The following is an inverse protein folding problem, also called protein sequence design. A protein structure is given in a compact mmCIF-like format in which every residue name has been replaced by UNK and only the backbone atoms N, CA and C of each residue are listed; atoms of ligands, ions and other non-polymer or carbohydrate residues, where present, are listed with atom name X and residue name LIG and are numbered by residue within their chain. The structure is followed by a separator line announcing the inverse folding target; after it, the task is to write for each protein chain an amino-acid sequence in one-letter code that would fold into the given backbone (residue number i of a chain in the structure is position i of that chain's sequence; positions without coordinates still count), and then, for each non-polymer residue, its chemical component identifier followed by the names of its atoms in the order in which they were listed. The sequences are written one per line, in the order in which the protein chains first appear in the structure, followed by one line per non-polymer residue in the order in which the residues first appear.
data_IF_306900452458
#
_entry.id   IF_306900452458
#
_cell.length_a   1.000
_cell.length_b   1.000
_cell.length_c   1.000
_cell.angle_alpha   90.00
_cell.angle_beta   90.00
_cell.angle_gamma   90.00
#
_symmetry.space_group_name_H-M   'P 1'
#
loop_
_entity.id
_entity.type
_entity.pdbx_description
1 polymer ?
#
# COMPACT_ATOMS: atom_id res chain seq x y z
N UNK A 1 -19.18 -20.26 -6.52
CA UNK A 1 -18.23 -19.35 -6.21
C UNK A 1 -17.66 -19.59 -4.50
N UNK A 2 -17.88 -21.05 -3.95
CA UNK A 2 -17.24 -21.37 -2.44
C UNK A 2 -16.27 -20.69 -1.91
N UNK A 3 -15.25 -20.04 -2.76
CA UNK A 3 -14.38 -19.30 -1.47
C UNK A 3 -14.63 -17.73 -1.36
N UNK A 4 -15.82 -17.41 -1.39
CA UNK A 4 -16.21 -16.18 -0.82
C UNK A 4 -16.84 -16.20 0.36
N UNK A 5 -17.71 -17.29 0.48
CA UNK A 5 -18.13 -17.83 1.80
C UNK A 5 -17.21 -17.62 3.01
N UNK A 6 -15.76 -17.92 3.13
CA UNK A 6 -15.25 -17.46 4.35
C UNK A 6 -14.45 -16.31 4.06
N UNK A 7 -14.52 -15.45 2.73
CA UNK A 7 -14.09 -14.55 3.05
C UNK A 7 -12.55 -14.46 3.15
N UNK A 8 -11.90 -15.64 2.72
CA UNK A 8 -9.89 -15.41 2.79
C UNK A 8 -10.11 -15.67 1.07
N UNK A 9 -9.49 -14.55 0.17
CA UNK A 9 -9.09 -14.90 -1.29
C UNK A 9 -7.61 -15.01 -1.03
N UNK A 10 -7.03 -16.25 -0.97
CA UNK A 10 -5.74 -16.94 -1.18
C UNK A 10 -4.76 -16.05 -2.09
N UNK A 11 -5.72 -15.62 -3.20
CA UNK A 11 -4.60 -14.87 -4.48
C UNK A 11 -4.30 -13.04 -3.81
N UNK A 12 -4.75 -12.76 -3.18
CA UNK A 12 -4.31 -11.63 -2.19
C UNK A 12 -3.42 -11.84 -1.09
N UNK A 13 -3.40 -13.01 -0.98
CA UNK A 13 -2.06 -12.88 -0.53
C UNK A 13 -0.58 -12.74 -1.26
N UNK A 14 -0.40 -13.29 -2.32
CA UNK A 14 0.16 -12.95 -3.08
C UNK A 14 0.48 -11.64 -3.62
N UNK A 15 -0.79 -10.84 -4.14
CA UNK A 15 -0.57 -9.21 -4.55
C UNK A 15 -0.18 -8.53 -3.51
N UNK A 16 -0.69 -8.87 -2.01
CA UNK A 16 -0.38 -7.75 -1.07
C UNK A 16 1.51 -8.23 -0.97
N UNK A 17 1.65 -9.50 -1.01
CA UNK A 17 3.36 -9.81 -1.14
C UNK A 17 4.00 -8.88 -2.62
N UNK A 18 3.35 -8.69 -3.70
CA UNK A 18 4.30 -8.02 -4.83
C UNK A 18 4.18 -6.50 -4.63
N UNK A 19 2.65 -6.07 -4.03
CA UNK A 19 2.77 -4.69 -4.26
C UNK A 19 3.75 -3.97 -2.66
N UNK A 20 3.58 -4.95 -1.75
CA UNK A 20 5.38 -4.87 -0.50
C UNK A 20 6.33 -4.61 -0.97
N UNK A 21 6.64 -5.86 -1.96
CA UNK A 21 7.88 -6.11 -2.53
C UNK A 21 8.31 -4.74 -3.43
N UNK A 22 6.95 -4.91 -4.21
CA UNK A 22 7.41 -3.53 -5.43
C UNK A 22 8.25 -2.36 -4.69
N UNK A 23 7.65 -1.89 -3.49
CA UNK A 23 8.64 -1.31 -2.85
C UNK A 23 9.91 -1.05 -3.04
N UNK A 24 10.59 -2.46 -2.97
CA UNK A 24 12.25 -2.10 -3.01
C UNK A 24 12.65 -2.23 -4.79
N UNK A 25 11.72 -2.17 -5.70
CA UNK A 25 12.24 -2.13 -6.53
C UNK A 25 12.45 -0.40 -7.20
N UNK A 26 11.54 -0.02 -6.29
CA UNK A 26 11.24 1.79 -6.39
C UNK A 26 12.34 2.35 -5.56
N UNK A 27 13.03 1.93 -4.59
CA UNK A 27 13.66 2.08 -3.39
C UNK A 27 14.91 1.89 -4.19
N UNK A 28 15.33 0.73 -5.06
CA UNK A 28 16.26 0.55 -5.50
C UNK A 28 16.73 1.65 -6.74
N UNK A 29 15.99 2.26 -7.35
CA UNK A 29 16.34 3.71 -7.81
C UNK A 29 16.36 4.97 -7.80
N UNK A 30 16.71 5.11 -6.02
CA UNK A 30 17.23 5.76 -5.68
C UNK A 30 18.60 7.12 -5.72
N UNK A 31 18.52 8.14 -6.25
CA UNK A 31 19.70 8.74 -7.06
C UNK A 31 19.89 8.34 -8.64
N UNK A 32 18.68 7.46 -9.21
CA UNK A 32 18.96 7.64 -10.63
C UNK A 32 17.77 7.69 -11.60
N UNK A 33 16.85 8.58 -10.65
CA UNK A 33 15.85 9.01 -11.67
C UNK A 33 15.80 9.98 -12.73
N UNK A 34 16.75 10.39 -12.86
CA UNK A 34 17.01 11.23 -14.06
C UNK A 34 17.64 9.93 -15.32
N UNK A 35 17.57 8.84 -15.32
CA UNK A 35 17.35 7.87 -16.19
C UNK A 35 15.95 7.67 -16.73
N UNK A 36 15.65 7.59 -17.83
CA UNK A 36 14.24 7.14 -18.19
C UNK A 36 13.60 5.82 -17.63
N UNK A 37 14.28 4.81 -17.62
CA UNK A 37 13.83 3.66 -17.56
C UNK A 37 13.63 3.13 -15.47
N UNK A 38 14.19 4.13 -15.27
CA UNK A 38 14.28 4.39 -13.45
C UNK A 38 13.35 5.85 -12.94
N UNK A 39 13.01 6.70 -13.72
CA UNK A 39 11.85 7.27 -13.89
C UNK A 39 10.88 6.69 -13.95
N UNK A 40 10.29 5.55 -15.09
CA UNK A 40 9.28 5.30 -15.75
C UNK A 40 8.71 3.92 -14.43
N UNK A 41 10.36 3.64 -13.66
CA UNK A 41 9.54 3.00 -12.36
C UNK A 41 8.95 3.44 -11.63
N UNK A 42 9.64 4.62 -11.04
CA UNK A 42 8.94 5.75 -10.08
C UNK A 42 7.72 5.83 -10.11
N UNK A 43 7.33 6.77 -11.71
CA UNK A 43 6.03 6.70 -12.17
C UNK A 43 5.06 5.93 -12.01
N UNK A 44 5.25 4.43 -12.27
CA UNK A 44 4.72 3.23 -12.03
C UNK A 44 3.99 3.12 -11.14
N UNK A 45 5.63 2.98 -10.22
CA UNK A 45 5.24 2.24 -8.43
C UNK A 45 4.10 3.64 -7.89
N UNK A 46 4.57 4.59 -8.01
CA UNK A 46 3.61 6.12 -7.45
C UNK A 46 2.15 5.79 -7.69
N UNK A 47 1.95 5.53 -9.21
CA UNK A 47 0.88 5.96 -9.53
C UNK A 47 -0.63 5.13 -9.46
N UNK A 48 0.05 3.88 -9.14
CA UNK A 48 -1.00 2.75 -8.50
C UNK A 48 -0.43 1.82 -7.52
N UNK A 49 0.38 1.74 -6.57
CA UNK A 49 1.19 0.43 -5.83
C UNK A 49 0.37 0.73 -4.22
N UNK A 50 0.34 2.22 -3.79
CA UNK A 50 0.04 2.16 -2.28
C UNK A 50 -1.10 2.38 -2.35
N UNK A 51 -2.12 3.33 -3.30
CA UNK A 51 -3.60 3.01 -3.19
C UNK A 51 -3.54 1.95 -3.52
N UNK A 52 -3.44 0.88 -4.47
CA UNK A 52 -4.09 0.00 -4.81
C UNK A 52 -3.69 -1.07 -2.96
N UNK A 53 -2.65 -1.01 -2.54
CA UNK A 53 -2.39 -1.72 -0.91
C UNK A 53 -3.56 -0.97 -0.16
N UNK A 54 -4.00 0.12 -0.40
CA UNK A 54 -4.82 1.19 0.63
C UNK A 54 -6.41 0.61 0.46
N UNK A 55 -6.70 0.16 -1.09
CA UNK A 55 -8.11 -0.31 -1.29
C UNK A 55 -8.00 -1.98 -1.01
N UNK A 56 -7.01 -2.63 -1.10
CA UNK A 56 -7.31 -4.13 -0.71
C UNK A 56 -6.83 -4.13 0.94
N UNK A 57 -6.53 -3.05 1.29
CA UNK A 57 -6.07 -3.00 3.08
C UNK A 57 -7.85 -2.66 3.24
N UNK A 58 -8.41 -2.11 3.18
CA UNK A 58 -10.24 -1.86 3.15
C UNK A 58 -10.92 -2.29 3.05
N UNK A 59 -10.36 -3.47 2.08
CA UNK A 59 -11.56 -4.63 1.28
C UNK A 59 -11.73 -5.93 2.70
N UNK A 60 -10.12 -5.98 2.77
CA UNK A 60 -9.83 -7.04 4.15
C UNK A 60 -10.71 -6.26 5.27
N UNK A 61 -10.42 -5.42 5.62
CA UNK A 61 -11.46 -4.51 6.82
C UNK A 61 -12.65 -4.56 6.69
N UNK A 62 -13.22 -4.81 5.69
CA UNK A 62 -14.30 -4.60 5.54
C UNK A 62 -14.92 -5.83 5.75
N UNK A 63 -14.70 -7.04 5.70
CA UNK A 63 -14.68 -8.43 5.81
C UNK A 63 -14.05 -8.84 7.34
N UNK A 64 -13.72 -8.42 7.98
CA UNK A 64 -13.14 -8.37 9.03
C UNK A 64 -14.03 -8.00 10.33
N UNK A 65 -14.59 -6.43 10.18
CA UNK A 65 -15.59 -5.85 10.60
C UNK A 65 -16.83 -6.75 10.46
N UNK A 66 -17.20 -7.09 9.58
CA UNK A 66 -18.53 -7.96 8.60
C UNK A 66 -18.59 -9.32 10.15
N UNK A 67 -17.52 -9.69 10.65
CA UNK A 67 -17.43 -11.04 11.25
C UNK A 67 -17.67 -10.39 12.90
N UNK A 68 -17.26 -9.38 13.64
CA UNK A 68 -17.13 -8.61 14.83
C UNK A 68 -17.88 -7.58 14.90
N UNK A 69 -19.27 -8.00 15.38
CA UNK A 69 -20.08 -7.40 16.16
C UNK A 69 -19.94 -6.29 16.54
N UNK A 70 -19.15 -5.96 17.84
CA UNK A 70 -18.60 -4.83 18.51
C UNK A 70 -17.19 -3.64 17.49
N UNK A 71 -16.55 -4.50 16.89
CA UNK A 71 -15.46 -4.34 16.13
C UNK A 71 -14.38 -3.68 17.01
N UNK A 72 -14.49 -3.57 18.78
CA UNK A 72 -13.30 -2.75 19.51
C UNK A 72 -11.94 -3.94 19.82
N UNK A 73 -12.45 -5.38 19.79
CA UNK A 73 -10.81 -5.99 20.28
C UNK A 73 -10.70 -6.01 18.52
N UNK A 74 -11.39 -6.24 17.94
CA UNK A 74 -10.85 -5.91 16.47
C UNK A 74 -9.67 -4.36 16.13
N UNK A 75 -9.93 -3.30 16.12
CA UNK A 75 -9.38 -2.04 16.38
C UNK A 75 -8.12 -2.09 17.24
N UNK A 76 -8.35 -2.85 18.67
CA UNK A 76 -6.94 -2.91 19.52
C UNK A 76 -5.94 -3.59 18.89
N UNK A 77 -6.81 -5.10 18.70
CA UNK A 77 -5.55 -6.17 17.53
C UNK A 77 -4.43 -5.10 16.57
N UNK A 78 -5.88 -4.01 15.78
CA UNK A 78 -5.06 -3.90 14.68
C UNK A 78 -4.38 -2.85 14.85
N UNK A 79 -4.70 -1.89 15.44
CA UNK A 79 -3.82 -0.71 16.65
C UNK A 79 -2.38 -1.25 17.31
N UNK A 80 -2.42 -1.73 17.55
CA UNK A 80 -1.33 -2.70 18.14
C UNK A 80 0.06 -3.42 17.03
N UNK A 81 -0.72 -4.08 15.94
CA UNK A 81 -0.05 -4.42 15.34
C UNK A 81 0.36 -3.30 13.84
N UNK A 82 0.06 -2.21 14.16
CA UNK A 82 0.35 -1.14 13.52
C UNK A 82 1.07 0.12 14.51
N UNK A 83 0.85 -0.03 15.61
CA UNK A 83 1.35 1.37 16.19
C UNK A 83 2.72 0.96 16.44
N UNK A 84 2.53 -0.48 17.37
CA UNK A 84 4.06 -0.60 18.25
C UNK A 84 5.22 -1.10 17.43
N UNK A 85 5.04 -1.13 15.91
CA UNK A 85 5.72 -1.40 15.07
C UNK A 85 6.26 -0.22 14.37
N UNK A 86 5.34 1.15 14.41
CA UNK A 86 5.43 2.51 13.50
C UNK A 86 6.54 3.20 14.67
N UNK A 87 6.44 2.81 15.81
CA UNK A 87 6.96 3.45 16.91
C UNK A 87 8.10 3.11 17.42
N UNK A 88 8.78 1.44 16.89
CA UNK A 88 9.77 0.72 17.50
C UNK A 88 10.74 1.20 15.80
N UNK A 89 10.04 1.35 14.48
CA UNK A 89 11.00 1.61 13.35
C UNK A 89 11.00 3.33 13.32
N UNK A 90 10.14 4.27 13.66
CA UNK A 90 10.27 5.82 13.93
C UNK A 90 11.56 6.23 14.44
N UNK A 91 11.79 5.27 15.66
CA UNK A 91 12.83 5.18 17.11
C UNK A 91 14.00 4.73 16.79
N UNK A 92 13.78 3.56 15.99
CA UNK A 92 14.86 3.10 15.01
C UNK A 92 15.14 3.24 13.72
N UNK A 93 14.92 3.06 12.77
CA UNK A 93 15.09 2.89 11.61
C UNK A 93 15.52 4.42 10.75
N UNK A 94 14.73 5.23 11.41
CA UNK A 94 14.56 6.55 10.81
C UNK A 94 15.77 7.22 11.33
N UNK A 95 16.55 7.52 12.82
CA UNK A 95 18.02 8.03 12.78
C UNK A 95 18.48 6.91 11.99
N UNK A 96 18.74 5.45 11.65
CA UNK A 96 19.71 5.19 10.96
C UNK A 96 19.20 5.51 9.69
N UNK A 97 18.48 5.64 8.48
CA UNK A 97 18.43 6.40 7.32
C UNK A 97 19.09 8.10 7.55
N UNK A 98 18.43 8.73 8.30
CA UNK A 98 19.00 9.84 8.74
C UNK A 98 20.47 10.15 8.89
N UNK A 99 21.47 9.35 9.43
CA UNK A 99 22.64 9.32 9.62
C UNK A 99 23.51 8.68 8.25
N UNK A 100 22.53 7.73 7.47
CA UNK A 100 23.25 7.79 6.12
C UNK A 100 22.92 8.49 5.27
N UNK A 101 21.48 9.56 5.04
CA UNK A 101 21.95 10.37 3.93
C UNK A 101 23.20 11.20 4.34
N UNK A 102 23.04 11.54 5.70
CA UNK A 102 24.19 12.64 6.26
C UNK A 102 25.20 12.36 6.01
N UNK A 103 26.23 10.59 6.32
CA UNK A 103 27.25 10.01 6.03
C UNK A 103 27.18 10.53 4.07
N UNK A 104 26.14 10.44 3.22
CA UNK A 104 26.17 10.42 1.86
C UNK A 104 26.24 12.11 0.97
N UNK A 105 25.90 12.45 2.37
CA UNK A 105 26.13 14.47 1.71
C UNK A 105 25.98 15.05 2.81
N UNK A 106 27.17 15.46 3.88
CA UNK A 106 27.35 15.99 5.05
C UNK A 106 26.71 17.44 5.13
N UNK A 107 27.10 18.24 3.67
CA UNK A 107 26.78 19.79 3.60
C UNK A 107 25.22 19.77 3.93
N UNK A 108 24.29 19.04 3.02
CA UNK A 108 22.90 19.09 3.48
C UNK A 108 22.55 17.76 4.27
N UNK A 109 22.55 17.44 5.66
CA UNK A 109 21.52 16.79 6.39
C UNK A 109 19.94 16.93 6.19
N UNK A 110 19.43 15.65 5.76
CA UNK A 110 18.33 15.93 6.06
C UNK A 110 17.63 16.09 7.59
N UNK A 111 16.11 17.05 7.49
CA UNK A 111 15.55 16.69 8.48
C UNK A 111 14.58 15.91 9.30
N UNK A 112 14.11 15.87 10.45
CA UNK A 112 13.06 14.82 10.79
C UNK A 112 12.32 14.40 9.89
N UNK A 113 12.12 13.09 9.52
CA UNK A 113 11.47 12.33 8.70
C UNK A 113 10.79 10.87 8.87
N UNK A 114 9.48 10.65 8.64
CA UNK A 114 9.04 9.31 8.42
C UNK A 114 9.36 8.80 7.45
N UNK A 115 10.08 8.99 6.49
CA UNK A 115 10.56 8.45 5.10
C UNK A 115 9.23 7.57 4.56
N UNK A 116 9.88 6.32 4.27
CA UNK A 116 8.96 5.11 4.04
C UNK A 116 7.79 4.93 5.12
N UNK A 117 7.79 5.18 5.69
CA UNK A 117 7.05 4.85 6.90
C UNK A 117 5.50 5.36 7.10
N UNK A 118 5.67 6.64 6.20
CA UNK A 118 4.08 7.16 6.22
C UNK A 118 2.78 6.29 6.10
N UNK A 119 3.66 5.37 5.20
CA UNK A 119 2.12 4.27 4.86
C UNK A 119 1.51 3.65 5.89
N UNK A 120 2.70 3.26 7.06
CA UNK A 120 1.95 2.70 8.43
C UNK A 120 0.92 3.08 9.29
N UNK A 121 1.17 5.16 9.40
CA UNK A 121 1.00 6.00 9.76
C UNK A 121 -0.87 6.35 9.17
N UNK A 122 -0.62 6.13 7.79
CA UNK A 122 -1.80 5.84 6.86
C UNK A 122 -2.34 4.93 7.44
N UNK A 123 -2.67 3.70 7.18
CA UNK A 123 -3.09 2.81 8.07
C UNK A 123 -3.47 2.75 9.11
N UNK A 124 -2.95 3.73 10.18
CA UNK A 124 -3.70 4.00 11.25
C UNK A 124 -4.50 4.48 11.45
N UNK A 125 -4.80 5.50 10.57
CA UNK A 125 -5.90 6.65 10.45
C UNK A 125 -6.94 6.38 9.96
N UNK A 126 -6.52 4.87 8.75
CA UNK A 126 -7.62 4.11 8.42
C UNK A 126 -8.13 3.22 9.08
N UNK A 127 -7.68 2.58 10.02
CA UNK A 127 -7.69 1.59 10.86
C UNK A 127 -9.47 2.41 11.79
N UNK A 128 -8.52 3.59 12.84
CA UNK A 128 -9.61 4.82 13.28
C UNK A 128 -11.15 4.77 12.28
N UNK A 129 -10.54 5.49 11.09
CA UNK A 129 -11.73 5.83 10.25
C UNK A 129 -12.59 4.64 9.89
N UNK A 130 -12.28 3.48 9.49
CA UNK A 130 -13.06 2.22 9.38
C UNK A 130 -13.59 1.76 10.68
N UNK A 131 -13.27 1.72 12.07
CA UNK A 131 -14.26 1.23 13.19
C UNK A 131 -14.59 2.14 13.47
N UNK A 132 -15.11 3.93 13.45
CA UNK A 132 -15.58 4.92 13.26
C UNK A 132 -17.10 4.65 12.10
N UNK A 133 -16.70 3.92 10.93
CA UNK A 133 -17.42 4.06 10.33
C UNK A 133 -18.39 2.74 10.10
N UNK A 134 -17.74 1.50 11.33
CA UNK A 134 -18.61 0.47 11.84
C UNK A 134 -19.28 0.54 12.44
N UNK A 135 -19.01 1.55 13.62
CA UNK A 135 -19.88 1.79 14.39
C UNK A 135 -21.03 2.60 13.69
N UNK A 136 -21.11 3.97 13.17
CA UNK A 136 -22.09 4.44 12.15
C UNK A 136 -23.28 3.18 11.79
N UNK A 137 -22.56 2.38 10.82
CA UNK A 137 -23.17 1.35 10.28
C UNK A 137 -23.99 0.52 11.21
N UNK A 138 -23.41 0.19 12.28
CA UNK A 138 -24.34 -0.77 13.16
C UNK A 138 -25.76 0.00 13.68
N UNK A 139 -25.53 1.22 13.82
CA UNK A 139 -26.84 2.41 14.30
C UNK A 139 -27.55 2.69 13.26
N UNK A 140 -27.32 3.09 12.01
CA UNK A 140 -27.87 2.99 11.03
C UNK A 140 -28.30 1.83 10.10
N UNK A 141 -27.47 0.85 9.76
CA UNK A 141 -27.41 -0.05 9.05
C UNK A 141 -27.29 0.45 7.48
N UNK A 142 -26.35 1.36 7.14
CA UNK A 142 -25.96 2.38 6.13
C UNK A 142 -26.03 1.35 5.02
N UNK A 143 -24.83 0.39 5.16
CA UNK A 143 -24.16 -0.39 4.00
C UNK A 143 -25.85 -1.50 3.36
N UNK A 144 -26.43 -1.71 4.41
CA UNK A 144 -27.21 -2.60 4.56
C UNK A 144 -28.51 -1.58 3.24
N UNK A 145 -28.85 -0.29 3.74
CA UNK A 145 -29.87 0.31 2.92
C UNK A 145 -29.11 0.69 1.45
N UNK A 146 -28.23 0.81 1.38
CA UNK A 146 -27.43 1.36 -0.17
C UNK A 146 -27.09 0.08 -0.28
N UNK A 147 -26.77 -1.08 -0.11
CA UNK A 147 -27.10 -3.01 -1.03
C UNK A 147 -27.91 -2.92 -1.43
N UNK A 148 -29.53 -2.97 -1.03
CA UNK A 148 -30.63 -3.06 -0.95
C UNK A 148 -31.48 -2.07 -1.96
N UNK A 149 -30.35 -0.69 -2.49
CA UNK A 149 -31.29 0.79 -2.88
C UNK A 149 -30.87 0.14 -4.70
N UNK A 150 -32.08 0.82 -5.35
CA UNK A 150 -31.77 0.28 -6.79
C UNK A 150 -31.75 0.93 -7.48
N UNK A 151 -30.15 2.10 -7.00
CA UNK A 151 -29.63 3.00 -7.66
C UNK A 151 -28.31 1.75 -7.52
N UNK A 152 -27.92 1.18 -6.80
CA UNK A 152 -26.56 0.25 -6.32
C UNK A 152 -26.34 -0.57 -7.77
N UNK A 153 -27.75 -1.40 -8.32
CA UNK A 153 -28.31 -2.20 -9.16
C UNK A 153 -28.02 -1.89 -10.29
N UNK A 154 -27.78 -0.03 -10.88
CA UNK A 154 -27.55 0.71 -11.93
C UNK A 154 -26.08 1.15 -12.19
N UNK A 155 -25.67 1.40 -10.86
CA UNK A 155 -24.05 1.71 -11.53
C UNK A 155 -23.42 1.00 -11.96
N UNK A 156 -22.43 1.72 -12.60
CA UNK A 156 -21.60 1.28 -13.66
C UNK A 156 -19.94 0.95 -12.94
N UNK A 157 -19.26 0.13 -13.36
CA UNK A 157 -18.01 0.26 -13.00
C UNK A 157 -17.35 1.85 -13.84
N UNK A 158 -17.41 2.04 -14.82
CA UNK A 158 -16.65 3.37 -14.93
C UNK A 158 -16.76 4.38 -13.80
N UNK A 159 -18.24 4.55 -14.10
CA UNK A 159 -18.90 5.66 -12.83
C UNK A 159 -18.00 5.49 -11.25
N UNK A 160 -18.28 4.07 -11.04
CA UNK A 160 -17.24 3.65 -9.60
C UNK A 160 -15.71 4.05 -9.57
N UNK A 161 -15.12 3.50 -10.62
CA UNK A 161 -13.77 3.87 -10.86
C UNK A 161 -13.33 5.60 -11.18
N UNK A 162 -14.00 5.82 -11.82
CA UNK A 162 -13.85 7.47 -12.10
C UNK A 162 -14.53 8.57 -10.83
N UNK A 163 -15.47 8.13 -10.16
CA UNK A 163 -15.63 8.88 -9.11
C UNK A 163 -14.90 8.91 -8.10
N UNK A 164 -14.63 7.42 -7.88
CA UNK A 164 -13.35 7.32 -6.39
C UNK A 164 -12.47 8.49 -7.06
N UNK A 165 -12.16 7.85 -8.28
CA UNK A 165 -10.30 9.02 -8.56
C UNK A 165 -10.64 10.39 -8.50
N UNK A 166 -11.70 10.98 -8.81
CA UNK A 166 -12.16 12.21 -9.24
C UNK A 166 -11.95 12.73 -7.66
N UNK A 167 -12.36 12.22 -6.65
CA UNK A 167 -12.97 12.52 -5.56
C UNK A 167 -11.10 12.35 -4.51
N UNK A 168 -10.28 11.72 -5.17
CA UNK A 168 -9.11 11.15 -4.80
C UNK A 168 -8.28 12.27 -5.34
N UNK A 169 -8.62 13.14 -6.40
CA UNK A 169 -7.42 13.90 -7.19
C UNK A 169 -8.25 15.40 -6.45
N UNK A 170 -9.47 15.77 -6.59
CA UNK A 170 -9.78 16.75 -6.13
C UNK A 170 -9.15 17.34 -4.60
N UNK A 171 -9.50 16.35 -3.91
CA UNK A 171 -8.44 16.03 -2.19
C UNK A 171 -7.43 16.34 -2.44
N UNK A 172 -6.25 15.91 -3.09
CA UNK A 172 -4.97 16.26 -3.34
C UNK A 172 -4.89 17.28 -3.84
N UNK A 173 -5.68 17.88 -5.11
CA UNK A 173 -5.24 19.38 -5.18
C UNK A 173 -5.47 20.33 -4.36
N UNK A 174 -6.70 19.98 -3.61
CA UNK A 174 -7.34 21.34 -2.80
C UNK A 174 -5.79 21.49 -1.34
N UNK A 175 -5.86 20.19 -0.93
CA UNK A 175 -5.05 20.11 -0.01
C UNK A 175 -3.43 19.87 0.20
N UNK A 176 -2.73 19.60 -1.39
CA UNK A 176 -1.33 20.25 -1.04
C UNK A 176 -1.16 21.97 -1.34
N UNK A 177 -1.30 22.98 -1.67
CA UNK A 177 -1.30 23.95 -1.54
C UNK A 177 -1.57 24.77 0.27
N UNK A 178 -2.29 23.81 0.49
CA UNK A 178 -3.46 24.34 2.26
C UNK A 178 -2.11 23.41 2.78
N UNK A 179 -1.10 22.44 3.36
CA UNK A 179 -0.17 21.84 3.40
C UNK A 179 1.15 22.49 3.47
N UNK A 180 1.37 22.66 2.10
CA UNK A 180 2.67 23.64 1.58
C UNK A 180 2.52 24.98 2.79
N UNK A 181 1.75 25.90 2.55
CA UNK A 181 1.38 26.74 3.19
C UNK A 181 1.76 26.48 4.52
N UNK A 182 1.11 25.92 5.84
CA UNK A 182 1.35 25.33 6.85
C UNK A 182 2.81 25.15 7.55
N UNK A 183 3.38 24.44 6.35
CA UNK A 183 4.94 23.88 6.65
C UNK A 183 5.94 24.07 5.43
N UNK A 184 6.14 24.58 5.19
CA UNK A 184 7.23 25.45 3.88
C UNK A 184 8.18 24.52 3.85
N UNK A 185 9.08 24.45 4.64
CA UNK A 185 10.36 23.87 4.38
C UNK A 185 10.54 22.70 4.88
N UNK A 186 10.11 22.20 5.60
CA UNK A 186 10.47 20.63 6.28
C UNK A 186 9.51 19.40 5.88
N UNK A 187 10.30 18.05 5.22
CA UNK A 187 8.95 16.82 4.99
C UNK A 187 8.83 15.96 6.18
N UNK A 188 7.38 17.18 6.83
CA UNK A 188 7.21 16.62 7.89
C UNK A 188 6.06 15.67 7.57
N UNK A 189 5.07 14.93 8.32
CA UNK A 189 4.42 14.68 8.07
C UNK A 189 2.82 15.31 7.66
N UNK A 190 2.87 16.61 7.72
CA UNK A 190 1.62 17.37 7.29
C UNK A 190 2.38 17.46 5.61
N UNK A 191 3.56 17.24 5.48
CA UNK A 191 3.81 17.34 3.85
C UNK A 191 3.31 15.89 3.08
N UNK A 192 2.68 14.85 4.35
CA UNK A 192 2.16 13.80 3.74
C UNK A 192 1.07 13.30 3.30
N UNK A 193 0.06 14.53 4.32
CA UNK A 193 -1.38 15.02 4.52
C UNK A 193 -1.94 14.58 3.39
N UNK A 194 -1.65 15.61 2.21
CA UNK A 194 -2.50 15.60 0.74
C UNK A 194 -2.71 14.00 0.68
N UNK A 195 -1.34 13.24 0.49
CA UNK A 195 -1.37 11.80 -0.04
C UNK A 195 -2.30 11.22 0.38
N UNK A 196 -2.15 11.24 2.05
CA UNK A 196 -2.54 10.49 3.02
C UNK A 196 -4.49 10.36 2.81
N UNK A 197 -4.66 12.00 2.86
CA UNK A 197 -6.51 11.82 3.03
C UNK A 197 -6.68 11.74 1.14
N UNK A 198 -6.19 12.09 0.80
CA UNK A 198 -6.40 11.63 -1.30
C UNK A 198 -6.69 10.10 -1.09
N UNK A 199 -5.93 9.23 -0.52
CA UNK A 199 -5.97 7.78 -0.50
C UNK A 199 -7.84 7.38 0.35
N UNK A 200 -8.07 8.42 0.81
CA UNK A 200 -9.28 7.79 1.48
C UNK A 200 -10.15 7.01 1.11
N UNK A 201 -10.82 8.10 -0.03
CA UNK A 201 -11.86 7.21 -1.16
C UNK A 201 -11.52 6.04 -1.97
N UNK A 202 -9.93 5.85 -1.92
CA UNK A 202 -9.73 5.03 -2.28
C UNK A 202 -10.03 3.58 -1.42
N UNK A 203 -9.54 3.89 -0.26
CA UNK A 203 -9.68 2.87 1.17
C UNK A 203 -11.12 2.59 1.42
N UNK A 204 -12.05 3.67 1.16
CA UNK A 204 -13.29 3.73 1.56
C UNK A 204 -14.09 2.64 0.50
N UNK A 205 -13.57 2.88 -0.70
CA UNK A 205 -14.03 2.22 -2.27
C UNK A 205 -13.74 0.45 -1.59
N UNK A 206 -12.51 0.60 -1.16
CA UNK A 206 -11.97 -1.00 -0.57
C UNK A 206 -13.38 -1.36 0.49
N UNK A 207 -13.25 -0.72 1.64
CA UNK A 207 -14.39 -1.40 2.83
C UNK A 207 -15.44 -1.31 2.19
N UNK A 208 -16.18 -0.44 1.61
CA UNK A 208 -17.24 -0.64 0.79
C UNK A 208 -17.74 -2.21 0.10
N UNK A 209 -16.39 -2.28 -0.47
CA UNK A 209 -16.46 -3.60 -1.36
C UNK A 209 -16.56 -4.85 -0.59
N UNK A 210 -16.08 -4.50 0.96
CA UNK A 210 -16.01 -5.75 1.49
C UNK A 210 -16.94 -6.02 2.15
N UNK A 211 -18.28 -4.87 2.40
CA UNK A 211 -19.49 -5.42 3.09
C UNK A 211 -20.68 -5.07 2.16
N UNK A 212 -20.73 -5.38 1.11
CA UNK A 212 -21.29 -4.82 -0.16
C UNK A 212 -20.81 -5.70 -1.20
N UNK A 213 -21.52 -7.02 -1.33
CA UNK A 213 -21.17 -7.93 -2.52
C UNK A 213 -21.86 -7.77 -3.64
N UNK A 214 -22.83 -6.89 -3.73
CA UNK A 214 -23.31 -6.02 -5.35
C UNK A 214 -22.00 -4.77 -5.64
N UNK A 215 -21.81 -3.99 -4.87
CA UNK A 215 -21.02 -3.35 -5.17
C UNK A 215 -19.70 -4.05 -5.28
N UNK A 216 -19.07 -5.13 -4.76
CA UNK A 216 -18.06 -5.95 -5.33
C UNK A 216 -18.05 -6.59 -6.22
N UNK A 217 -18.99 -7.11 -6.92
CA UNK A 217 -19.71 -7.24 -8.45
C UNK A 217 -19.27 -6.96 -9.56
N UNK A 218 -19.87 -5.34 -9.20
CA UNK A 218 -19.53 -4.25 -10.03
C UNK A 218 -18.13 -3.99 -10.61
N UNK A 219 -17.61 -3.64 -9.31
CA UNK A 219 -15.98 -2.97 -8.96
C UNK A 219 -15.43 -4.15 -9.68
N UNK A 220 -15.32 -5.40 -10.17
CA UNK A 220 -14.48 -6.12 -10.94
C UNK A 220 -15.46 -7.21 -12.02
N UNK A 221 -16.20 -6.29 -12.50
CA UNK A 221 -16.89 -6.49 -13.16
C UNK A 221 -16.80 -7.00 -14.62
N UNK A 222 -15.68 -5.87 -15.43
CA UNK A 222 -14.90 -5.98 -16.56
C UNK A 222 -13.46 -5.73 -16.22
N UNK A 223 -12.52 -5.57 -17.93
CA UNK A 223 -11.20 -5.41 -18.08
C UNK A 223 -10.98 -4.22 -18.60
N UNK A 224 -12.27 -4.06 -19.50
CA UNK A 224 -11.87 -2.94 -20.59
C UNK A 224 -11.75 -1.39 -19.73
N UNK A 225 -12.53 -1.32 -18.72
CA UNK A 225 -12.70 0.30 -18.12
C UNK A 225 -11.67 0.33 -17.55
N UNK A 226 -10.47 -0.46 -16.19
CA UNK A 226 -9.61 -0.93 -15.74
C UNK A 226 -8.21 -0.49 -16.72
N UNK A 227 -8.24 -1.58 -17.60
CA UNK A 227 -7.48 -1.32 -18.91
C UNK A 227 -7.03 0.27 -19.89
N UNK A 228 -8.42 0.68 -20.26
CA UNK A 228 -8.19 1.55 -20.75
C UNK A 228 -7.80 3.12 -19.43
N UNK A 229 -8.14 2.98 -18.28
CA UNK A 229 -7.69 3.89 -17.59
C UNK A 229 -6.00 3.80 -17.50
N UNK A 230 -5.69 2.60 -16.95
CA UNK A 230 -4.20 2.27 -16.69
C UNK A 230 -3.54 2.86 -18.49
N UNK A 231 -3.74 2.63 -19.65
CA UNK A 231 -3.43 2.70 -20.34
C UNK A 231 -3.74 4.27 -20.92
N UNK A 232 -4.60 4.98 -20.85
CA UNK A 232 -4.66 6.50 -20.80
C UNK A 232 -3.44 7.57 -19.48
N UNK A 233 -3.49 6.84 -18.66
CA UNK A 233 -2.53 7.35 -17.92
C UNK A 233 -1.13 7.17 -18.08
N UNK A 234 -1.20 6.09 -18.93
CA UNK A 234 0.45 5.93 -19.27
C UNK A 234 0.64 6.77 -20.38
N UNK A 235 -0.10 6.96 -21.08
CA UNK A 235 -0.04 7.56 -22.40
C UNK A 235 -0.39 9.08 -21.67
N UNK A 236 -1.09 9.75 -21.16
CA UNK A 236 -0.31 10.90 -20.29
C UNK A 236 0.79 11.30 -20.16
N UNK A 237 1.41 10.36 -19.08
CA UNK A 237 2.74 10.23 -18.43
C UNK A 237 3.79 10.36 -19.86
N UNK A 238 3.39 9.77 -20.44
CA UNK A 238 4.24 9.37 -21.72
C UNK A 238 4.76 11.27 -22.34
N UNK A 239 2.95 11.57 -23.29
CA UNK A 239 3.31 12.78 -23.69
C UNK A 239 3.65 13.34 -23.35
N UNK A 240 3.69 14.13 -21.84
CA UNK A 240 4.27 14.92 -20.98
C UNK A 240 5.78 14.95 -20.67
N UNK A 241 6.12 13.96 -20.94
CA UNK A 241 7.68 13.87 -21.30
C UNK A 241 8.25 13.77 -22.51
N UNK A 242 7.17 14.05 -24.05
CA UNK A 242 7.72 13.90 -25.22
C UNK A 242 8.66 15.25 -25.49
N UNK A 243 10.01 15.03 -26.00
CA UNK A 243 10.72 16.33 -26.93
C UNK A 243 9.40 17.21 -27.84
N UNK A 244 8.52 16.24 -27.88
CA UNK A 244 7.78 17.06 -29.13
C UNK A 244 6.73 17.88 -28.41
N UNK A 245 6.23 17.98 -27.36
CA UNK A 245 5.57 18.85 -26.31
C UNK A 245 6.85 19.55 -25.24
N UNK A 246 7.49 19.57 -25.43
CA UNK A 246 8.29 20.04 -24.27
C UNK A 246 9.04 21.61 -25.04
N UNK A 247 9.02 20.94 -27.05
CA UNK A 247 9.48 22.25 -27.84
C UNK A 247 8.23 22.77 -27.90
N UNK A 248 7.46 23.17 -27.47
CA UNK A 248 6.24 23.97 -27.91
C UNK A 248 5.55 24.43 -26.32
N UNK A 249 5.90 24.60 -25.26
CA UNK A 249 5.78 25.08 -24.07
C UNK A 249 6.60 25.13 -23.53
N UNK A 250 6.45 26.59 -22.72
CA UNK A 250 7.22 26.69 -21.45
C UNK A 250 7.84 25.51 -20.53
N UNK A 251 8.84 25.42 -19.80
CA UNK A 251 9.12 24.36 -18.34
C UNK A 251 8.45 24.42 -17.49
N UNK A 252 8.00 25.76 -17.00
CA UNK A 252 7.18 26.34 -16.20
C UNK A 252 5.60 25.06 -16.48
N UNK A 253 4.78 25.58 -17.48
CA UNK A 253 4.06 25.34 -17.93
C UNK A 253 4.30 23.29 -18.30
N UNK A 254 5.15 23.13 -18.74
CA UNK A 254 5.46 21.50 -18.45
C UNK A 254 5.95 21.05 -17.23
N UNK A 255 6.01 21.76 -15.97
CA UNK A 255 6.56 21.03 -14.83
C UNK A 255 5.65 21.06 -13.97
N UNK A 256 4.27 22.05 -14.57
CA UNK A 256 2.52 21.94 -14.08
C UNK A 256 2.27 20.81 -14.77
N UNK A 257 1.93 20.80 -15.71
CA UNK A 257 1.50 19.58 -16.86
C UNK A 257 1.92 18.30 -16.30
N UNK A 258 2.92 18.06 -16.06
CA UNK A 258 4.14 16.82 -14.94
C UNK A 258 3.15 16.34 -14.00
N UNK A 259 3.24 17.50 -13.06
CA UNK A 259 2.46 17.50 -11.78
C UNK A 259 0.77 17.18 -11.74
N UNK A 260 0.36 17.40 -12.33
CA UNK A 260 -1.11 17.18 -12.59
C UNK A 260 -1.07 16.10 -13.20
N UNK A 261 -0.39 15.50 -14.39
CA UNK A 261 -0.77 14.06 -14.42
C UNK A 261 -0.02 12.61 -13.68
N UNK A 262 0.50 13.49 -13.02
CA UNK A 262 1.15 12.58 -11.36
C UNK A 262 -0.14 12.52 -11.16
N UNK A 263 -0.61 13.76 -10.34
CA UNK A 263 -1.41 13.63 -9.43
C UNK A 263 -2.29 12.63 -9.84
N UNK A 264 -2.70 13.08 -11.22
CA UNK A 264 -4.13 12.31 -11.90
C UNK A 264 -3.81 10.85 -11.44
N UNK A 265 -2.95 9.99 -12.24
CA UNK A 265 -2.05 8.95 -12.51
C UNK A 265 -2.77 8.12 -10.92
N UNK A 266 -1.85 8.84 -9.79
CA UNK A 266 -2.09 8.50 -8.10
C UNK A 266 -3.82 8.35 -7.90
N UNK A 267 -4.48 8.75 -8.85
CA UNK A 267 -5.89 9.06 -8.09
C UNK A 267 -6.85 8.03 -8.91
N UNK A 268 -6.45 7.78 -9.86
CA UNK A 268 -7.20 6.82 -10.91
C UNK A 268 -7.23 5.47 -11.62
N UNK A 269 -5.54 5.36 -11.07
CA UNK A 269 -4.96 4.05 -11.25
C UNK A 269 -4.84 3.31 -10.63
N UNK A 270 -4.64 3.48 -8.66
CA UNK A 270 -4.67 2.58 -7.89
C UNK A 270 -6.63 1.37 -7.55
N UNK A 271 -7.58 2.37 -8.00
CA UNK A 271 -8.98 1.12 -7.90
C UNK A 271 -9.08 1.02 -9.40
N UNK A 272 -8.42 1.49 -10.61
CA UNK A 272 -8.54 0.61 -12.04
C UNK A 272 -7.49 -0.84 -11.33
N UNK A 273 -5.80 -0.43 -11.35
CA UNK A 273 -4.89 -1.69 -11.06
C UNK A 273 -5.91 -2.04 -10.07
N UNK A 274 -6.59 -2.03 -8.79
CA UNK A 274 -6.99 -2.94 -7.98
C UNK A 274 -8.31 -3.92 -8.13
N UNK A 275 -8.60 -3.52 -9.70
CA UNK A 275 -9.78 -4.03 -9.94
C UNK A 275 -9.23 -5.39 -10.55
N UNK A 276 -8.50 -5.22 -11.59
CA UNK A 276 -7.98 -6.18 -12.16
C UNK A 276 -7.02 -6.71 -10.91
N UNK A 277 -6.35 -6.47 -10.29
CA UNK A 277 -5.72 -7.05 -8.94
C UNK A 277 -6.76 -8.15 -8.31
N UNK A 278 -7.88 -7.92 -8.27
CA UNK A 278 -9.02 -8.59 -7.31
C UNK A 278 -8.99 -9.76 -8.11
N UNK A 279 -9.53 -9.55 -9.67
CA UNK A 279 -10.13 -10.37 -10.39
C UNK A 279 -9.02 -11.74 -10.74
N UNK A 280 -7.80 -11.27 -10.71
CA UNK A 280 -6.72 -11.74 -10.73
C UNK A 280 -6.46 -13.23 -9.04
N UNK A 281 -6.74 -12.32 -8.07
CA UNK A 281 -6.78 -12.91 -6.83
C UNK A 281 -8.17 -13.58 -7.09
N UNK A 282 -8.85 -13.71 -7.09
CA UNK A 282 -10.31 -14.60 -7.23
C UNK A 282 -10.14 -15.48 -7.81
N UNK A 283 -9.20 -15.53 -8.95
CA UNK A 283 -9.27 -17.14 -10.24
C UNK A 283 -7.60 -17.80 -9.81
N UNK A 284 -6.97 -17.40 -8.61
CA UNK A 284 -5.84 -17.99 -8.45
C UNK A 284 -6.42 -19.11 -7.37
N UNK A 285 -6.63 -20.36 -7.01
CA UNK A 285 -6.51 -21.22 -6.63
C UNK A 285 -5.71 -21.94 -5.15
N UNK A 286 -4.94 -21.68 -5.72
CA UNK A 286 -3.18 -22.26 -4.98
C UNK A 286 -2.52 -20.92 -5.39
N UNK A 287 -1.49 -20.55 -3.70
CA UNK A 287 -0.51 -19.78 -3.68
C UNK A 287 0.41 -20.76 -3.60
N UNK A 288 1.36 -20.73 -4.11
CA UNK A 288 3.05 -21.63 -4.09
C UNK A 288 3.70 -21.36 -2.78
N UNK A 289 4.13 -22.19 -1.82
CA UNK A 289 4.99 -22.05 -0.80
C UNK A 289 5.87 -20.76 -0.67
N UNK A 290 6.46 -20.84 -1.33
CA UNK A 290 8.10 -19.60 -1.76
C UNK A 290 6.82 -18.45 -1.71
N UNK A 291 5.76 -18.04 -2.59
CA UNK A 291 4.84 -17.28 -2.28
C UNK A 291 4.57 -16.52 -0.85
N UNK A 292 3.51 -17.38 0.03
CA UNK A 292 3.99 -17.90 1.02
C UNK A 292 4.41 -17.39 2.26
N UNK A 293 6.03 -17.83 1.92
CA UNK A 293 7.03 -17.14 2.82
C UNK A 293 7.08 -15.95 2.31
N UNK A 294 7.44 -15.27 1.33
CA UNK A 294 7.87 -14.15 1.13
C UNK A 294 6.66 -12.83 1.71
N UNK A 295 5.78 -13.52 1.52
CA UNK A 295 4.63 -12.38 2.15
C UNK A 295 4.21 -12.43 3.57
N UNK A 296 5.04 -13.60 3.88
CA UNK A 296 5.05 -13.68 5.48
C UNK A 296 5.92 -12.51 5.81
N UNK A 297 7.22 -12.71 5.23
CA UNK A 297 8.26 -11.67 5.34
C UNK A 297 8.03 -10.51 4.92
N UNK A 298 7.51 -10.10 4.00
CA UNK A 298 7.19 -8.73 3.42
C UNK A 298 7.01 -7.48 4.19
N UNK A 299 6.33 -7.58 5.50
CA UNK A 299 6.39 -6.73 6.33
C UNK A 299 7.33 -6.22 6.79
N UNK A 300 8.07 -7.39 7.25
CA UNK A 300 9.54 -6.77 7.92
C UNK A 300 10.26 -6.38 6.82
N UNK A 301 10.57 -7.24 5.54
CA UNK A 301 11.14 -6.56 4.69
C UNK A 301 11.18 -5.20 4.09
N UNK A 302 9.79 -4.46 4.19
CA UNK A 302 9.44 -3.42 3.90
C UNK A 302 10.07 -2.27 4.85
N UNK A 303 10.07 -2.98 6.67
CA UNK A 303 10.51 -1.89 7.47
C UNK A 303 12.26 -1.52 6.64
N UNK A 304 13.15 -2.94 6.95
CA UNK A 304 14.16 -3.07 6.97
C UNK A 304 15.06 -2.42 5.58
N UNK A 305 14.02 -2.93 4.13
CA UNK A 305 15.16 -2.60 3.45
C UNK A 305 15.91 -1.37 2.76
N UNK A 306 14.69 -0.24 3.05
CA UNK A 306 15.24 0.94 2.78
C UNK A 306 16.53 1.49 3.33
N UNK A 307 16.60 1.69 4.81
CA UNK A 307 18.11 1.70 5.19
C UNK A 307 19.27 0.57 4.73
N UNK A 308 18.82 -0.49 4.40
CA UNK A 308 19.59 -1.30 3.95
C UNK A 308 20.77 -0.87 2.84
N UNK A 309 19.52 -0.80 1.23
CA UNK A 309 19.45 -0.37 0.64
C UNK A 309 20.52 1.18 0.40
N UNK A 310 20.25 1.60 0.78
CA UNK A 310 20.72 3.12 0.91
C UNK A 310 22.07 2.53 1.79
N UNK A 311 22.27 1.96 2.40
CA UNK A 311 23.88 1.77 3.19
C UNK A 311 24.66 0.56 1.64
N UNK A 312 23.85 -0.17 0.89
CA UNK A 312 24.51 -0.64 -0.16
C UNK A 312 25.11 -0.08 -1.01
N UNK A 313 23.96 1.23 -1.97
CA UNK A 313 24.35 2.11 -2.91
C UNK A 313 25.49 3.06 -2.19
N UNK A 314 25.49 3.92 -0.70
CA UNK A 314 26.74 4.36 -0.30
C UNK A 314 27.93 3.68 -1.12
N UNK A 315 27.76 2.45 0.06
CA UNK A 315 29.00 1.54 -0.10
C UNK A 315 29.37 0.82 -1.58
N UNK A 316 28.72 1.37 -2.98
CA UNK A 316 29.03 0.91 -4.02
C UNK A 316 29.44 2.15 -4.58
N UNK A 317 29.44 3.67 -4.25
CA UNK A 317 29.91 4.59 -5.02
C UNK A 317 31.17 4.60 -5.76
N UNK A 318 32.40 3.97 -4.55
CA UNK A 318 33.83 4.37 -4.69
C UNK A 318 33.74 2.76 -5.41
N UNK A 319 33.00 2.02 -5.77
CA UNK A 319 33.35 1.20 -7.13
C UNK A 319 32.98 1.36 -8.18
N UNK A 320 32.01 2.31 -8.47
CA UNK A 320 32.16 2.83 -9.57
C UNK A 320 30.87 2.14 -10.89
N UNK A 321 30.16 1.15 -10.29
CA UNK A 321 29.16 0.19 -10.64
C UNK A 321 27.96 0.75 -12.01
N UNK A 322 28.49 2.03 -12.46
CA UNK A 322 27.17 2.90 -13.16
C UNK A 322 25.34 2.69 -12.27
N UNK A 323 24.83 2.95 -13.07
CA UNK A 323 22.91 2.85 -12.95
C UNK A 323 22.83 1.51 -12.49
N UNK A 324 22.49 0.69 -13.81
CA UNK A 324 22.34 -0.46 -13.26
C UNK A 324 22.94 -1.32 -12.66
N UNK A 325 24.42 -1.42 -12.41
CA UNK A 325 24.86 -1.76 -11.39
C UNK A 325 24.39 -2.28 -9.86
N UNK A 326 24.65 -0.15 -9.82
CA UNK A 326 24.02 0.06 -8.48
C UNK A 326 22.68 -0.46 -8.09
N UNK A 327 21.44 -0.09 -8.85
CA UNK A 327 20.28 -0.69 -9.25
C UNK A 327 20.39 -2.07 -8.38
N UNK A 328 21.08 -2.96 -9.28
CA UNK A 328 20.69 -4.41 -9.28
C UNK A 328 21.43 -4.44 -7.83
N UNK A 329 23.05 -4.07 -7.90
CA UNK A 329 23.03 -4.39 -6.14
C UNK A 329 22.29 -4.12 -5.19
N UNK A 330 22.06 -3.17 -5.28
CA UNK A 330 20.28 -2.55 -4.02
C UNK A 330 19.55 -3.28 -4.20
N UNK A 331 19.08 -4.26 -4.98
CA UNK A 331 17.79 -4.60 -5.04
C UNK A 331 17.72 -6.01 -4.50
N UNK A 332 18.74 -6.86 -5.05
CA UNK A 332 19.12 -8.15 -4.85
C UNK A 332 20.02 -8.49 -3.69
N UNK A 333 20.83 -7.12 -3.03
CA UNK A 333 21.20 -7.11 -1.88
C UNK A 333 20.44 -7.08 -0.89
N UNK A 334 19.61 -5.97 -1.02
CA UNK A 334 18.92 -5.40 0.04
C UNK A 334 17.96 -6.21 -0.18
N UNK A 335 17.60 -6.81 -1.04
CA UNK A 335 15.74 -8.21 -1.03
C UNK A 335 16.75 -9.51 -0.07
N UNK A 336 17.79 -9.79 -0.39
CA UNK A 336 18.30 -10.73 0.25
C UNK A 336 18.67 -10.88 1.61
N UNK A 337 19.59 -9.27 2.31
CA UNK A 337 19.76 -9.17 3.25
C UNK A 337 18.13 -9.03 4.31
N UNK A 338 17.23 -8.43 3.53
CA UNK A 338 15.93 -7.88 4.31
C UNK A 338 15.60 -9.26 4.49
N UNK A 339 15.70 -10.22 3.59
CA UNK A 339 14.77 -11.56 4.14
C UNK A 339 15.69 -12.15 5.25
N UNK A 340 16.76 -12.59 4.80
CA UNK A 340 17.88 -12.82 6.20
C UNK A 340 17.30 -12.12 7.15
N UNK A 341 17.61 -10.97 7.06
CA UNK A 341 17.18 -10.41 8.72
C UNK A 341 15.73 -10.76 9.21
N UNK A 342 15.19 -10.97 8.42
CA UNK A 342 13.26 -11.71 9.00
C UNK A 342 13.55 -13.09 9.13
N UNK A 343 14.30 -13.93 8.43
CA UNK A 343 14.22 -15.32 8.58
C UNK A 343 15.17 -15.83 9.93
N UNK A 344 16.47 -15.15 9.64
CA UNK A 344 17.64 -15.64 10.60
C UNK A 344 17.07 -15.03 12.13
N UNK A 345 17.23 -13.70 11.88
CA UNK A 345 16.85 -12.80 13.58
C UNK A 345 15.30 -12.59 13.94
N UNK A 346 14.38 -11.94 12.78
CA UNK A 346 12.97 -11.50 13.74
C UNK A 346 12.24 -12.61 13.76
N UNK A 347 11.88 -14.02 12.80
CA UNK A 347 11.52 -15.04 12.98
C UNK A 347 11.56 -16.23 14.05
N UNK A 348 12.80 -16.19 14.65
CA UNK A 348 13.69 -16.64 15.38
C UNK A 348 13.15 -16.57 17.00
N UNK A 349 12.99 -14.78 16.78
CA UNK A 349 13.29 -14.10 18.48
C UNK A 349 11.82 -14.33 18.69
N UNK A 350 11.44 -14.15 20.55
CA UNK A 350 10.41 -14.45 20.92
C UNK A 350 9.58 -13.57 20.96
N UNK A 351 10.12 -12.12 20.98
CA UNK A 351 9.88 -10.83 21.49
C UNK A 351 10.12 -9.87 19.84
N UNK A 352 11.24 -10.02 19.00
CA UNK A 352 11.10 -8.79 17.60
C UNK A 352 10.02 -9.52 16.75
N UNK A 353 9.16 -10.38 16.68
CA UNK A 353 7.80 -10.42 15.88
C UNK A 353 6.56 -9.77 16.42
N UNK A 354 6.89 -9.12 17.48
CA UNK A 354 5.67 -8.23 18.34
C UNK A 354 6.21 -6.64 17.77
N UNK A 355 7.78 -6.37 18.25
CA UNK A 355 8.41 -5.18 17.85
C UNK A 355 8.16 -4.80 16.57
N UNK A 356 8.53 -5.73 15.81
CA UNK A 356 8.90 -5.25 13.98
C UNK A 356 7.28 -5.62 13.08
N UNK A 357 6.33 -6.83 13.72
CA UNK A 357 5.29 -7.27 12.93
C UNK A 357 3.93 -6.97 14.18
N UNK A 358 4.25 -6.75 15.46
CA UNK A 358 2.83 -6.47 15.98
C UNK A 358 2.40 -7.98 16.20
N UNK A 359 2.91 -9.10 16.03
CA UNK A 359 2.73 -10.01 15.81
C UNK A 359 2.96 -10.70 17.90
N UNK A 360 1.73 -11.20 18.26
CA UNK A 360 1.70 -11.63 19.75
C UNK A 360 2.05 -12.90 19.52
N UNK A 361 3.67 -13.05 20.70
CA UNK A 361 3.90 -14.37 20.75
C UNK A 361 2.65 -15.34 21.51
N UNK A 362 3.55 -16.47 20.57
CA UNK A 362 2.30 -17.92 20.81
C UNK A 362 1.74 -18.26 22.21
N UNK A 363 2.63 -18.04 23.11
CA UNK A 363 2.66 -18.06 24.57
C UNK A 363 1.60 -17.06 25.30
N UNK A 364 1.27 -15.68 24.24
CA UNK A 364 0.68 -15.18 25.19
C UNK A 364 -0.66 -14.59 24.30
N UNK A 365 -1.08 -15.80 23.27
CA UNK A 365 -2.24 -16.00 22.31
C UNK A 365 -3.11 -16.73 23.06
N UNK A 366 -4.74 -15.49 23.65
CA UNK A 366 -5.16 -16.41 24.47
C UNK A 366 -5.94 -17.85 23.66
N UNK A 367 -5.97 -18.95 24.51
CA UNK A 367 -6.08 -20.08 24.18
C UNK A 367 -7.29 -20.64 23.68
N UNK A 368 -8.22 -19.13 23.41
CA UNK A 368 -9.67 -19.72 23.77
C UNK A 368 -10.34 -20.15 22.21
N UNK A 369 -9.82 -19.98 20.75
CA UNK A 369 -10.82 -19.99 19.56
C UNK A 369 -10.30 -20.36 18.37
N UNK A 370 -9.02 -21.57 18.91
CA UNK A 370 -8.09 -21.84 17.17
C UNK A 370 -8.23 -23.25 17.49
N UNK A 371 -8.14 -24.42 18.34
CA UNK A 371 -8.33 -25.28 18.44
C UNK A 371 -9.21 -26.28 18.59
N UNK A 372 -10.80 -26.12 18.51
CA UNK A 372 -12.23 -26.02 18.33
C UNK A 372 -12.68 -26.93 17.27
N UNK A 373 -11.85 -26.08 16.34
CA UNK A 373 -12.46 -26.22 15.04
C UNK A 373 -11.99 -27.31 14.12
N UNK A 374 -10.48 -27.43 14.31
CA UNK A 374 -9.88 -28.47 13.55
C UNK A 374 -10.18 -30.21 13.85
N UNK A 375 -10.76 -30.40 15.35
CA UNK A 375 -10.68 -31.40 15.46
C UNK A 375 -12.02 -32.29 15.92
N UNK A 376 -13.57 -31.85 14.41
CA UNK A 376 -14.33 -32.41 14.67
C UNK A 376 -14.75 -32.92 13.11
N UNK A 377 -13.75 -32.91 12.47
CA UNK A 377 -14.02 -34.04 10.82
C UNK A 377 -12.83 -34.58 11.01
N UNK A 378 -12.48 -35.69 11.68
CA UNK A 378 -12.31 -37.33 11.27
C UNK A 378 -13.31 -37.62 10.65
N UNK A 379 -12.90 -38.55 9.51
CA UNK A 379 -14.36 -39.63 9.23
C UNK A 379 -14.21 -40.67 10.23
N UNK A 380 -15.82 -40.65 10.27
CA UNK A 380 -16.50 -41.77 10.93
C UNK A 380 -16.25 -43.16 10.11
N UNK A 381 -15.36 -43.87 10.92
CA UNK A 381 -15.64 -45.39 9.93
C UNK A 381 -16.95 -46.19 10.48
N UNK A 382 -17.71 -46.24 9.58
CA UNK A 382 -18.45 -47.41 10.07
C UNK A 382 -18.96 -47.65 8.10
#
# INVERSE_FOLDING_TARGET
MPQLAHGRIEGLVTWRALLMLGGLVLHATIDQERYPPFAAINIASASFRMGAFFLISGLLTGFALTREPDGHEWVRRRLLQLALPTLVAVLTICPIIRSLFTLADPAHPPGLSIYHLWFMVALLYYTLLAYGLHRIDRLWRVFGHVENASLIARLRQSVLLMGTGTLSFVLVLQLSPICAALVPNQPSLIQQAPIIIGNIPTFLLGFACGRMPTLRRIFIAGRRVPLAILTGAALAHWMVRSDWLAARFDEAVMTQARMIVLVAGTAWCPPAATALILRSAMAMQTVPPVIRRLAEASFTMYIVHYPIMLAIKIAARPIGLGPWGGFAAALLLGGVLSWTIHDRVIARSRWLPLLVNGRLPRTLAPTGLGASAMARNGPSRS
#
